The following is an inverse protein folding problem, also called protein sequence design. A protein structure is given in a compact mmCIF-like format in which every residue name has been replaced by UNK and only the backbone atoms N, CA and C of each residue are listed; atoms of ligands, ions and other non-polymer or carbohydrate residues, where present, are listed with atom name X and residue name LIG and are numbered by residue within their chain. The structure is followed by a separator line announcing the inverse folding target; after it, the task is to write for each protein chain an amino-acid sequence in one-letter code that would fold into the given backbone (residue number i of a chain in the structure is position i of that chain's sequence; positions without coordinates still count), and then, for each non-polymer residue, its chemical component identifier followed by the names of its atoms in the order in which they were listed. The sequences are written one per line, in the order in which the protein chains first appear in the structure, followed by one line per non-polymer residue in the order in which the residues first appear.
data_IF_097970097440
#
_entry.id   IF_097970097440
#
_cell.length_a   1.000
_cell.length_b   1.000
_cell.length_c   1.000
_cell.angle_alpha   90.00
_cell.angle_beta   90.00
_cell.angle_gamma   90.00
#
_symmetry.space_group_name_H-M   'P 1'
#
loop_
_entity.id
_entity.type
_entity.pdbx_description
1 polymer ?
#
# COMPACT_ATOMS: atom_id res chain seq x y z
N UNK A 1 -15.05 1.84 0.87
CA UNK A 1 -14.63 1.73 -0.26
C UNK A 1 -13.42 1.29 -0.60
N UNK A 2 -12.45 2.19 -0.34
CA UNK A 2 -10.92 2.02 -0.56
C UNK A 2 -10.81 1.45 0.21
N UNK A 3 -10.73 1.17 1.63
CA UNK A 3 -10.00 -0.10 2.35
C UNK A 3 -10.78 -1.09 2.42
N UNK A 4 -11.81 -1.43 1.17
CA UNK A 4 -12.55 -2.70 0.81
C UNK A 4 -11.66 -3.15 0.12
N UNK A 5 -11.19 -2.15 -1.29
CA UNK A 5 -10.43 -2.81 -2.14
C UNK A 5 -9.10 -3.23 -2.14
N UNK A 6 -8.66 -2.56 -0.89
CA UNK A 6 -7.36 -2.64 -0.32
C UNK A 6 -7.23 -4.15 0.60
N UNK A 7 -8.79 -4.48 1.03
CA UNK A 7 -8.35 -6.00 1.59
C UNK A 7 -8.78 -6.66 1.08
N UNK A 8 -9.13 -6.42 -0.51
CA UNK A 8 -9.87 -7.51 -1.14
C UNK A 8 -8.09 -8.23 -2.03
N UNK A 9 -7.93 -6.99 -2.67
CA UNK A 9 -6.38 -6.85 -3.07
C UNK A 9 -4.99 -7.63 -2.16
N UNK A 10 -5.14 -7.47 -0.79
CA UNK A 10 -4.16 -8.15 -0.59
C UNK A 10 -4.74 -9.43 0.32
N UNK A 11 -5.88 -10.23 0.38
CA UNK A 11 -5.91 -11.02 0.77
C UNK A 11 -5.68 -11.62 -1.00
N UNK A 12 -6.46 -11.39 -2.08
CA UNK A 12 -5.88 -12.22 -2.80
C UNK A 12 -4.25 -12.85 -3.74
N UNK A 13 -3.87 -11.51 -3.15
CA UNK A 13 -2.07 -11.77 -3.39
C UNK A 13 -1.58 -13.02 -2.18
N UNK A 14 -2.06 -12.70 -0.77
CA UNK A 14 -1.90 -13.58 -0.46
C UNK A 14 -1.90 -15.19 -0.90
N UNK A 15 -3.48 -15.24 -1.31
CA UNK A 15 -4.02 -16.70 -2.13
C UNK A 15 -2.96 -16.88 -3.18
N UNK A 16 -2.55 -16.07 -3.85
CA UNK A 16 -1.63 -16.46 -5.14
C UNK A 16 -0.27 -17.03 -4.61
N UNK A 17 -0.09 -16.00 -3.17
CA UNK A 17 1.40 -16.72 -2.84
C UNK A 17 1.33 -18.16 -1.56
N UNK A 18 0.35 -19.13 -2.48
CA UNK A 18 0.03 -19.62 -1.59
C UNK A 18 -0.28 -20.45 -0.45
N UNK A 19 -0.74 -18.86 -0.09
CA UNK A 19 -0.98 -18.54 1.84
C UNK A 19 -2.38 -19.26 1.89
N UNK A 20 -3.15 -20.02 2.96
CA UNK A 20 -4.22 -20.10 3.56
C UNK A 20 -4.88 -18.57 4.32
N UNK A 21 -5.97 -18.12 3.93
CA UNK A 21 -6.30 -17.43 4.34
C UNK A 21 -7.21 -17.56 5.76
N UNK A 22 -6.54 -17.89 7.03
CA UNK A 22 -7.21 -17.76 8.29
C UNK A 22 -6.47 -16.72 9.56
N UNK A 23 -6.96 -16.93 10.67
CA UNK A 23 -6.75 -16.12 11.25
C UNK A 23 -4.79 -15.80 11.88
N UNK A 24 -4.35 -17.08 11.30
CA UNK A 24 -2.81 -16.87 11.43
C UNK A 24 -2.23 -16.53 10.33
N UNK A 25 -2.81 -16.15 9.16
CA UNK A 25 -1.92 -15.74 8.01
C UNK A 25 -0.70 -14.71 8.19
N UNK A 26 -1.31 -13.81 8.77
CA UNK A 26 -0.48 -12.91 9.21
C UNK A 26 0.84 -13.37 10.06
N UNK A 27 0.59 -14.21 10.99
CA UNK A 27 1.33 -14.81 12.03
C UNK A 27 2.39 -15.17 11.53
N UNK A 28 1.81 -16.46 10.22
CA UNK A 28 2.74 -17.50 10.46
C UNK A 28 3.32 -17.09 8.64
N UNK A 29 3.43 -16.05 8.14
CA UNK A 29 3.94 -15.75 6.76
C UNK A 29 4.90 -14.68 6.88
N UNK A 30 5.81 -15.40 6.38
CA UNK A 30 7.21 -14.19 6.01
C UNK A 30 6.82 -12.81 5.93
N UNK A 31 7.28 -11.94 6.77
CA UNK A 31 7.23 -10.64 6.62
C UNK A 31 7.49 -9.91 5.18
N UNK A 32 8.26 -10.81 4.21
CA UNK A 32 8.34 -10.03 3.20
C UNK A 32 7.34 -10.25 1.95
N UNK A 33 6.34 -11.50 2.28
CA UNK A 33 5.18 -11.88 1.89
C UNK A 33 4.04 -10.71 2.42
N UNK A 34 3.92 -11.10 3.63
CA UNK A 34 3.13 -9.98 3.61
C UNK A 34 2.92 -8.47 3.07
N UNK A 35 4.20 -7.89 3.31
CA UNK A 35 4.69 -6.50 3.05
C UNK A 35 4.27 -5.89 1.46
N UNK A 36 4.57 -7.59 0.77
CA UNK A 36 4.31 -7.97 -0.54
C UNK A 36 3.20 -7.29 -1.27
N UNK A 37 2.12 -7.84 -0.41
CA UNK A 37 0.63 -7.90 -0.72
C UNK A 37 0.17 -6.99 0.00
N UNK A 38 0.38 -6.29 0.85
CA UNK A 38 0.11 -4.58 1.26
C UNK A 38 0.64 -3.67 0.58
N UNK A 39 1.38 -3.56 -0.03
CA UNK A 39 2.29 -2.82 -0.99
C UNK A 39 1.46 -2.85 -2.29
N UNK A 40 1.47 -3.70 -2.61
CA UNK A 40 0.75 -4.60 -4.17
C UNK A 40 -1.11 -3.74 -4.17
N UNK A 41 -1.90 -4.03 -2.24
CA UNK A 41 -3.09 -3.48 -2.07
C UNK A 41 -2.97 -1.93 -2.11
N UNK A 42 -2.05 -1.40 -1.36
CA UNK A 42 -2.27 -0.04 -1.29
C UNK A 42 -2.28 0.69 -2.47
N UNK A 43 -1.05 -0.17 -3.89
CA UNK A 43 -0.79 1.05 -5.10
C UNK A 43 -2.08 0.69 -5.77
N UNK A 44 -3.03 -0.69 -5.71
CA UNK A 44 -3.89 -0.61 -6.24
C UNK A 44 -5.11 0.29 -5.49
N UNK A 45 -5.71 0.23 -4.31
CA UNK A 45 -6.53 1.77 -3.87
C UNK A 45 -5.92 2.96 -4.18
N UNK A 46 -5.04 3.33 -3.93
CA UNK A 46 -4.61 4.20 -4.79
C UNK A 46 -4.84 4.83 -5.91
N UNK A 47 -4.58 4.06 -6.54
CA UNK A 47 -5.00 4.07 -8.15
C UNK A 47 -6.62 4.52 -8.34
N UNK A 48 -7.04 3.33 -7.65
CA UNK A 48 -8.56 3.63 -7.49
C UNK A 48 -9.15 4.77 -7.16
N UNK A 49 -8.61 5.54 -6.12
CA UNK A 49 -9.04 6.62 -5.82
C UNK A 49 -8.34 7.50 -6.58
N UNK A 50 -7.31 7.68 -7.42
CA UNK A 50 -7.10 8.82 -7.99
C UNK A 50 -8.07 8.64 -9.92
N UNK A 51 -8.57 7.15 -10.00
CA UNK A 51 -9.74 7.25 -11.13
C UNK A 51 -11.25 8.09 -10.36
N UNK A 52 -11.34 8.11 -9.01
CA UNK A 52 -12.79 8.72 -9.09
C UNK A 52 -12.38 10.22 -8.55
N UNK A 53 -10.95 10.73 -8.86
CA UNK A 53 -10.32 12.03 -8.56
C UNK A 53 -10.14 12.21 -6.92
N UNK A 54 -10.42 11.50 -6.19
CA UNK A 54 -10.51 11.52 -4.62
C UNK A 54 -8.82 11.71 -4.15
N UNK A 55 -8.25 13.05 -4.51
CA UNK A 55 -7.11 13.44 -4.07
C UNK A 55 -6.93 13.14 -2.43
N UNK A 56 -7.74 14.05 -1.90
CA UNK A 56 -7.86 14.61 -0.47
C UNK A 56 -7.45 12.41 0.07
N UNK A 57 -7.78 11.56 -0.20
CA UNK A 57 -8.03 10.26 0.21
C UNK A 57 -6.25 9.72 -0.03
N UNK A 58 -5.91 10.07 -1.27
CA UNK A 58 -4.57 9.72 -1.92
C UNK A 58 -3.61 10.60 -1.00
N UNK A 59 -3.87 11.97 -0.58
CA UNK A 59 -2.95 12.60 0.27
C UNK A 59 -3.42 12.04 1.77
N UNK A 60 -4.10 11.78 2.40
CA UNK A 60 -4.39 10.85 3.38
C UNK A 60 -3.55 9.40 3.46
N UNK A 61 -3.92 8.72 2.29
CA UNK A 61 -3.09 7.43 2.74
C UNK A 61 -1.58 7.94 2.84
N UNK A 62 -0.98 8.61 1.89
CA UNK A 62 0.37 8.61 1.66
C UNK A 62 1.22 8.76 2.92
N UNK A 63 0.42 9.95 3.60
CA UNK A 63 0.48 10.53 5.06
C UNK A 63 0.88 9.22 5.85
N UNK A 64 0.18 8.40 5.89
CA UNK A 64 0.13 7.31 7.01
C UNK A 64 0.83 6.67 6.32
N UNK A 65 0.98 6.08 4.90
CA UNK A 65 2.28 5.56 4.71
C UNK A 65 3.47 5.53 5.04
N UNK A 66 3.88 7.20 4.83
CA UNK A 66 5.08 7.48 5.33
C UNK A 66 5.35 7.17 6.89
N UNK A 67 4.27 7.67 7.50
CA UNK A 67 4.23 7.62 9.31
C UNK A 67 4.69 6.34 9.88
N UNK A 68 4.00 5.19 8.94
CA UNK A 68 3.37 4.11 9.73
C UNK A 68 4.74 3.40 9.45
N UNK A 69 4.79 2.88 8.11
CA UNK A 69 5.57 2.41 7.39
C UNK A 69 7.33 2.48 7.02
N UNK A 70 7.74 3.73 6.36
CA UNK A 70 8.83 4.68 5.82
C UNK A 70 9.79 4.56 7.04
N UNK A 71 8.63 5.70 7.70
CA UNK A 71 9.62 6.46 9.03
C UNK A 71 9.81 5.62 10.64
N UNK A 72 8.47 4.72 11.09
CA UNK A 72 8.50 4.61 12.26
C UNK A 72 8.30 2.90 12.37
N UNK A 73 8.18 2.26 11.27
CA UNK A 73 8.48 0.68 11.19
C UNK A 73 8.66 -0.02 11.41
N UNK A 74 9.84 -0.65 13.02
CA UNK A 74 10.62 -1.33 13.05
C UNK A 74 10.76 -2.71 11.96
N UNK A 75 9.81 -3.15 11.80
CA UNK A 75 9.06 -4.79 11.13
C UNK A 75 9.32 -4.38 10.08
N UNK A 76 9.57 -3.18 8.79
CA UNK A 76 9.62 -3.32 7.42
C UNK A 76 10.86 -3.65 7.16
N UNK A 77 10.99 -5.19 6.29
CA UNK A 77 11.95 -5.56 5.55
C UNK A 77 12.82 -4.85 4.53
N UNK A 78 14.12 -4.67 4.78
CA UNK A 78 15.09 -3.85 4.24
C UNK A 78 15.12 -3.95 3.02
N UNK A 79 14.88 -5.17 1.77
CA UNK A 79 14.59 -5.32 0.70
C UNK A 79 13.68 -4.82 0.22
N UNK A 80 12.25 -5.08 1.14
CA UNK A 80 11.21 -3.84 0.85
C UNK A 80 11.01 -2.50 0.74
N UNK A 81 11.84 -1.47 1.92
CA UNK A 81 11.98 -0.41 1.80
C UNK A 81 12.41 0.03 0.38
N UNK A 82 13.14 -0.05 -0.78
CA UNK A 82 12.95 0.52 -2.35
C UNK A 82 11.54 0.84 -2.58
N UNK A 83 10.90 -0.47 -2.73
CA UNK A 83 9.38 -0.34 -3.07
C UNK A 83 8.41 0.35 -2.36
N UNK A 84 8.50 0.57 -1.22
CA UNK A 84 7.74 1.51 -0.33
C UNK A 84 7.78 2.71 -0.69
N UNK A 85 9.23 3.17 -0.47
CA UNK A 85 9.73 4.66 -1.10
C UNK A 85 8.91 5.16 -2.36
N UNK A 86 9.26 3.65 -3.64
CA UNK A 86 9.28 4.52 -4.56
C UNK A 86 7.26 4.04 -4.77
N UNK A 87 6.78 3.56 -3.97
CA UNK A 87 5.12 3.46 -4.04
C UNK A 87 4.97 5.24 -3.84
N UNK A 88 5.10 5.63 -2.85
CA UNK A 88 5.19 6.70 -1.71
C UNK A 88 5.46 7.83 -2.90
N UNK A 89 6.84 7.77 -3.74
CA UNK A 89 6.96 9.07 -4.67
C UNK A 89 6.54 8.86 -5.66
N UNK A 90 5.41 7.89 -6.46
CA UNK A 90 5.21 7.69 -7.69
C UNK A 90 3.80 8.58 -7.12
N UNK A 91 3.28 8.51 -5.83
CA UNK A 91 1.75 9.30 -5.85
C UNK A 91 1.98 10.35 -5.24
N UNK A 92 3.20 10.47 -4.76
CA UNK A 92 3.44 12.04 -4.12
C UNK A 92 3.78 13.00 -5.25
N UNK A 93 4.41 12.53 -6.16
CA UNK A 93 4.39 13.36 -7.71
C UNK A 93 3.12 13.83 -8.14
N UNK A 94 2.09 12.42 -8.34
CA UNK A 94 0.97 13.10 -9.18
C UNK A 94 0.27 13.98 -8.77
N UNK A 95 0.16 13.77 -7.16
CA UNK A 95 -0.27 14.84 -6.08
C UNK A 95 0.19 16.29 -6.61
N UNK A 96 1.36 16.36 -6.87
CA UNK A 96 2.08 17.50 -6.91
C UNK A 96 1.91 18.54 -7.65
N UNK A 97 1.76 17.56 -9.48
CA UNK A 97 1.48 17.80 -10.45
C UNK A 97 0.00 18.32 -10.44
N UNK A 98 -1.04 17.80 -10.12
CA UNK A 98 -2.49 18.38 -10.02
C UNK A 98 -2.35 19.87 -9.51
N UNK A 99 -1.49 19.54 -8.25
CA UNK A 99 -1.55 20.95 -8.17
C UNK A 99 -0.64 22.20 -8.62
N UNK A 100 0.32 21.95 -9.77
CA UNK A 100 0.86 22.73 -10.24
C UNK A 100 -0.40 23.16 -11.42
N UNK A 101 -1.30 22.17 -12.23
CA UNK A 101 -1.94 22.82 -13.45
C UNK A 101 -3.37 23.22 -12.56
N UNK A 102 -3.79 22.49 -11.28
CA UNK A 102 -5.02 22.99 -10.92
C UNK A 102 -5.02 24.28 -9.80
#
# INVERSE_FOLDING_TARGET
EYLMVHELVEINELKKMGRTIDKRVIIDSPKTVIYDAHLTAMETELNYALNKRDYFWVKIRLRQHKESVLDNDPNLPEEMRPRAETLFEKFRKVIQNRKKIG
#
